data_IF_343073845396
#
_entry.id   IF_343073845396
#
_cell.length_a   1.000
_cell.length_b   1.000
_cell.length_c   1.000
_cell.angle_alpha   90.00
_cell.angle_beta   90.00
_cell.angle_gamma   90.00
#
_symmetry.space_group_name_H-M   'P 1'
#
loop_
_entity.id
_entity.type
_entity.pdbx_description
1 polymer ?
#
# COMPACT_ATOMS: atom_id res chain seq x y z
N UNK A 1 -14.04 -14.69 75.34
CA UNK A 1 -12.96 -14.04 74.45
C UNK A 1 -13.10 -14.47 72.72
N UNK A 2 -12.75 -13.83 72.11
CA UNK A 2 -12.52 -13.98 70.79
C UNK A 2 -14.43 -13.16 70.27
N UNK A 3 -14.03 -12.25 70.16
CA UNK A 3 -14.81 -11.54 69.00
C UNK A 3 -14.78 -11.48 67.45
N UNK A 4 -14.89 -12.35 66.73
CA UNK A 4 -15.41 -12.38 64.59
C UNK A 4 -16.25 -11.14 64.49
N UNK A 5 -15.69 -9.47 63.99
CA UNK A 5 -16.29 -8.60 63.82
C UNK A 5 -17.01 -8.78 62.17
N UNK A 6 -18.23 -8.00 62.22
CA UNK A 6 -18.41 -7.48 60.64
C UNK A 6 -17.99 -6.88 60.14
N UNK A 7 -17.74 -7.52 58.84
CA UNK A 7 -17.39 -6.11 57.87
C UNK A 7 -18.41 -6.58 56.67
N UNK A 8 -19.51 -6.42 56.76
CA UNK A 8 -20.25 -6.27 55.68
C UNK A 8 -20.88 -4.86 55.33
N UNK A 9 -20.02 -4.55 54.26
CA UNK A 9 -20.24 -2.89 53.58
C UNK A 9 -18.77 -2.40 53.39
N UNK A 10 -18.83 -2.51 51.99
CA UNK A 10 -18.06 -1.68 51.20
C UNK A 10 -18.01 -2.06 49.85
N UNK A 11 -19.05 -2.55 49.21
CA UNK A 11 -18.71 -3.14 47.73
C UNK A 11 -20.16 -3.08 46.59
N UNK A 12 -20.38 -1.75 46.99
CA UNK A 12 -21.83 -1.39 46.01
C UNK A 12 -21.35 -0.02 45.66
N UNK A 13 -20.39 0.94 45.74
CA UNK A 13 -20.30 2.42 45.11
C UNK A 13 -19.30 3.06 44.04
N UNK A 14 -18.42 1.52 43.30
CA UNK A 14 -17.99 1.54 42.32
C UNK A 14 -18.32 1.19 40.44
N UNK A 15 -19.91 1.31 40.48
CA UNK A 15 -19.94 0.83 39.64
C UNK A 15 -20.92 1.97 38.54
N UNK A 16 -19.91 2.80 38.80
CA UNK A 16 -21.17 4.56 38.27
C UNK A 16 -19.97 5.78 37.85
N UNK A 17 -18.64 5.18 37.08
CA UNK A 17 -17.91 5.83 35.72
C UNK A 17 -18.09 4.87 34.74
N UNK A 18 -19.68 4.59 34.39
CA UNK A 18 -19.38 4.52 32.65
C UNK A 18 -19.58 5.60 32.05
N UNK A 19 -18.11 5.66 31.57
CA UNK A 19 -17.17 6.90 30.78
C UNK A 19 -18.40 7.21 30.01
N UNK A 20 -19.11 8.21 30.04
CA UNK A 20 -19.35 8.98 28.67
C UNK A 20 -17.91 9.44 28.12
N UNK A 21 -17.04 8.73 27.64
CA UNK A 21 -16.21 9.01 26.84
C UNK A 21 -16.77 8.94 25.54
N UNK A 22 -17.27 10.31 25.25
CA UNK A 22 -17.43 11.07 24.13
C UNK A 22 -16.23 10.31 22.83
N UNK A 23 -16.61 9.67 22.24
CA UNK A 23 -15.71 9.31 21.37
C UNK A 23 -15.73 10.08 20.31
N UNK A 24 -14.32 11.47 20.66
CA UNK A 24 -14.36 12.30 19.83
C UNK A 24 -13.72 11.66 18.79
N UNK A 25 -14.64 11.20 17.67
CA UNK A 25 -14.47 10.82 15.99
C UNK A 25 -13.26 11.53 16.17
N UNK A 26 -12.20 11.11 15.66
CA UNK A 26 -10.73 11.54 15.57
C UNK A 26 -10.88 11.93 14.09
N UNK A 27 -10.68 13.25 13.88
CA UNK A 27 -11.36 14.30 12.58
C UNK A 27 -9.94 13.26 11.50
N UNK A 28 -10.72 13.03 10.29
CA UNK A 28 -9.52 13.13 9.50
C UNK A 28 -7.97 14.49 9.24
N UNK A 29 -7.25 13.63 9.61
CA UNK A 29 -5.96 14.92 9.35
C UNK A 29 -5.85 15.38 7.76
N UNK A 30 -5.59 16.58 8.20
CA UNK A 30 -5.60 17.49 6.77
C UNK A 30 -4.40 17.34 5.94
N UNK A 31 -3.38 16.53 6.04
CA UNK A 31 -2.25 16.12 5.53
C UNK A 31 -2.51 13.97 5.09
N UNK A 32 -3.55 14.10 5.32
CA UNK A 32 -3.93 12.49 5.36
C UNK A 32 -2.62 11.75 4.20
N UNK A 33 -2.93 12.54 2.90
CA UNK A 33 -2.40 11.74 1.57
C UNK A 33 -0.53 11.20 1.98
N UNK A 34 -0.01 13.20 2.48
CA UNK A 34 1.29 12.50 3.57
C UNK A 34 1.47 11.39 4.20
N UNK A 35 0.52 11.37 5.00
CA UNK A 35 0.87 9.88 6.11
C UNK A 35 0.57 9.01 5.56
N UNK A 36 -0.54 8.53 4.42
CA UNK A 36 -0.59 7.60 3.93
C UNK A 36 1.08 7.20 3.15
N UNK A 37 1.53 8.05 2.45
CA UNK A 37 3.05 8.01 1.83
C UNK A 37 3.78 7.52 2.64
N UNK A 38 3.65 8.04 4.32
CA UNK A 38 4.84 7.99 4.79
C UNK A 38 4.61 6.38 5.83
N UNK A 39 3.53 5.97 5.95
CA UNK A 39 3.19 4.30 6.53
C UNK A 39 3.75 3.58 5.45
N UNK A 40 3.32 3.90 3.55
CA UNK A 40 3.99 2.62 2.96
C UNK A 40 5.15 3.10 2.51
N UNK A 41 5.67 4.27 2.66
CA UNK A 41 7.34 4.08 2.46
C UNK A 41 8.27 3.59 3.95
N UNK A 42 7.60 3.16 4.88
CA UNK A 42 8.12 2.56 6.16
C UNK A 42 8.05 1.03 6.31
N UNK A 43 7.02 0.80 5.36
CA UNK A 43 7.08 -1.01 4.83
C UNK A 43 7.91 -0.77 3.64
N UNK A 44 9.12 0.25 3.30
CA UNK A 44 9.89 -0.27 2.14
C UNK A 44 8.99 -1.02 0.85
N UNK A 45 8.20 -1.64 0.99
CA UNK A 45 7.65 -2.02 -0.39
C UNK A 45 7.25 -0.93 -1.16
N UNK A 46 6.66 0.17 -1.59
CA UNK A 46 7.04 0.66 -1.97
C UNK A 46 7.80 1.31 -3.17
N UNK A 47 7.91 1.11 -4.95
CA UNK A 47 9.23 1.43 -5.25
C UNK A 47 10.22 3.06 -5.03
N UNK A 48 8.36 3.71 -5.13
CA UNK A 48 8.98 5.04 -4.93
C UNK A 48 10.40 5.41 -3.59
N UNK A 49 9.89 4.46 -2.97
CA UNK A 49 10.80 5.22 -1.38
C UNK A 49 12.24 4.44 -1.53
N UNK A 50 12.27 4.27 -3.11
CA UNK A 50 13.78 3.46 -2.72
C UNK A 50 14.10 2.41 -2.06
N UNK A 51 12.88 1.61 -1.27
CA UNK A 51 12.99 0.26 -0.49
C UNK A 51 12.31 -0.78 -0.70
N UNK A 52 11.96 -0.54 -1.67
CA UNK A 52 11.42 -2.35 -2.62
C UNK A 52 12.23 -3.17 -3.10
N UNK A 53 13.61 -2.58 -3.46
CA UNK A 53 15.33 -3.41 -3.44
C UNK A 53 15.28 -4.06 -2.47
N UNK A 54 15.25 -4.41 -0.91
CA UNK A 54 16.31 -4.87 -0.34
C UNK A 54 15.28 -5.88 0.44
N UNK A 55 13.74 -5.76 0.19
CA UNK A 55 12.55 -7.05 0.44
C UNK A 55 12.52 -7.71 -0.25
N UNK A 56 13.05 -8.18 -1.64
CA UNK A 56 13.05 -9.02 -2.49
C UNK A 56 14.37 -9.90 -3.01
N UNK A 57 15.52 -8.75 -2.93
CA UNK A 57 17.03 -9.37 -2.93
C UNK A 57 17.54 -9.99 -1.38
N UNK A 58 17.08 -9.50 -0.26
CA UNK A 58 17.60 -9.78 0.85
C UNK A 58 16.62 -10.24 1.64
N UNK A 59 16.96 -11.60 1.82
CA UNK A 59 16.47 -12.83 2.89
C UNK A 59 15.91 -12.22 4.21
N UNK A 60 17.48 -11.73 5.07
CA UNK A 60 17.27 -11.28 6.14
C UNK A 60 16.64 -10.25 6.27
N UNK A 61 16.53 -9.36 5.66
CA UNK A 61 14.89 -7.96 5.51
C UNK A 61 13.69 -8.45 5.38
N UNK A 62 13.42 -9.68 4.12
CA UNK A 62 12.21 -10.23 4.39
C UNK A 62 11.78 -11.06 5.21
N UNK A 63 13.21 -11.55 5.82
CA UNK A 63 12.36 -12.48 7.39
C UNK A 63 12.24 -10.62 8.67
N UNK A 64 12.79 -9.97 8.44
CA UNK A 64 12.76 -9.06 9.52
C UNK A 64 11.24 -8.43 9.42
N UNK A 65 11.28 -7.61 8.08
CA UNK A 65 9.56 -6.90 7.91
C UNK A 65 8.97 -8.31 8.06
N UNK A 66 8.48 -9.56 8.13
CA UNK A 66 7.55 -10.56 8.48
C UNK A 66 7.74 -10.88 9.92
N UNK A 67 8.89 -11.05 10.51
CA UNK A 67 9.15 -11.02 12.22
C UNK A 67 8.66 -10.31 13.21
N UNK A 68 9.13 -8.35 12.62
CA UNK A 68 9.25 -7.62 13.41
C UNK A 68 7.87 -7.10 13.29
N UNK A 69 7.14 -7.49 12.34
CA UNK A 69 5.42 -6.91 11.85
C UNK A 69 5.75 -5.63 11.53
N UNK A 70 6.27 -5.34 10.42
CA UNK A 70 6.67 -3.88 9.94
C UNK A 70 5.54 -3.90 9.00
N UNK A 71 4.94 -4.85 7.97
CA UNK A 71 4.05 -5.05 7.04
C UNK A 71 2.60 -4.59 7.92
N UNK A 72 2.40 -5.26 9.29
CA UNK A 72 1.29 -5.37 10.22
C UNK A 72 1.03 -3.76 10.44
N UNK A 73 2.34 -3.45 10.71
CA UNK A 73 2.17 -2.02 11.59
C UNK A 73 1.95 -0.74 10.31
N UNK A 74 2.31 -1.02 9.17
CA UNK A 74 1.99 -0.41 7.83
C UNK A 74 0.27 -0.81 7.57
N UNK A 75 0.08 -2.17 8.10
CA UNK A 75 -1.59 -2.10 7.43
C UNK A 75 -2.20 -1.37 8.86
N UNK A 76 -1.95 -1.16 9.86
CA UNK A 76 -2.43 -0.64 11.19
C UNK A 76 -2.58 1.14 11.16
N UNK A 77 -1.43 1.46 10.34
CA UNK A 77 -1.40 2.84 10.09
C UNK A 77 -2.08 3.15 9.11
N UNK A 78 -2.06 2.60 8.01
CA UNK A 78 -3.54 2.49 6.71
C UNK A 78 -4.70 2.98 7.52
N UNK A 79 -5.08 1.49 8.03
CA UNK A 79 -6.62 1.56 9.10
C UNK A 79 -6.77 2.87 9.61
N UNK A 80 -5.77 3.23 10.33
CA UNK A 80 -6.32 4.37 11.34
C UNK A 80 -6.48 5.45 10.37
N UNK A 81 -5.98 5.76 9.20
CA UNK A 81 -6.21 6.86 8.27
C UNK A 81 -7.52 6.71 7.81
N UNK A 82 -7.64 5.73 7.26
CA UNK A 82 -8.67 5.10 6.26
C UNK A 82 -10.17 5.51 8.01
N UNK A 83 -10.09 4.68 8.99
CA UNK A 83 -10.62 4.91 10.07
C UNK A 83 -11.61 6.24 10.37
N UNK A 84 -10.09 7.20 10.28
CA UNK A 84 -10.51 8.93 11.05
C UNK A 84 -11.26 9.53 9.72
N UNK A 85 -10.81 9.02 8.23
CA UNK A 85 -11.68 9.53 7.27
C UNK A 85 -12.62 9.35 6.95
N UNK A 86 -13.29 8.47 7.15
CA UNK A 86 -14.48 7.52 6.78
C UNK A 86 -15.89 8.13 7.17
N UNK A 87 -15.96 9.15 7.92
CA UNK A 87 -16.96 10.12 8.17
C UNK A 87 -17.24 10.99 6.67
N UNK A 88 -16.08 10.92 5.98
CA UNK A 88 -15.83 11.77 4.77
C UNK A 88 -15.79 11.48 2.93
N UNK A 89 -17.17 10.86 2.59
CA UNK A 89 -17.10 10.25 1.39
C UNK A 89 -15.88 10.88 0.27
N UNK A 90 -15.70 12.17 -0.03
CA UNK A 90 -14.68 12.47 -0.82
C UNK A 90 -13.43 11.96 -0.51
N UNK A 91 -12.78 11.99 0.70
CA UNK A 91 -11.45 11.64 1.34
C UNK A 91 -11.60 10.20 1.56
N UNK A 92 -12.47 9.33 1.61
CA UNK A 92 -12.35 8.05 1.57
C UNK A 92 -12.44 7.14 0.73
N UNK A 93 -13.09 7.84 -0.42
CA UNK A 93 -12.73 7.46 -2.03
C UNK A 93 -11.55 7.42 -2.50
N UNK A 94 -11.18 8.78 -2.20
CA UNK A 94 -9.40 9.07 -2.57
C UNK A 94 -8.34 7.84 -1.50
N UNK A 95 -8.83 7.70 -0.31
CA UNK A 95 -8.30 6.66 0.20
C UNK A 95 -8.11 5.09 -0.21
N UNK A 96 -9.57 5.63 -1.02
CA UNK A 96 -9.82 3.74 -1.46
C UNK A 96 -9.08 3.85 -3.15
N UNK A 97 -8.64 4.35 -3.57
CA UNK A 97 -7.85 4.87 -4.65
C UNK A 97 -6.74 4.60 -4.40
N UNK A 98 -6.18 4.77 -3.43
CA UNK A 98 -4.49 4.87 -3.17
C UNK A 98 -4.09 3.79 -2.40
N UNK A 99 -4.53 2.79 -1.56
CA UNK A 99 -4.56 1.77 -1.18
C UNK A 99 -5.55 1.23 -1.02
N UNK A 100 -5.39 -0.63 -0.55
CA UNK A 100 -6.34 -0.87 0.21
C UNK A 100 -5.95 -2.11 0.88
N UNK A 101 -6.66 -1.88 2.31
CA UNK A 101 -6.31 -2.80 3.47
C UNK A 101 -6.41 -4.36 3.01
N UNK A 102 -7.09 -4.62 2.71
CA UNK A 102 -7.46 -6.36 2.22
C UNK A 102 -6.47 -6.38 1.23
N UNK A 103 -6.22 -6.00 0.26
CA UNK A 103 -4.81 -5.73 -0.63
C UNK A 103 -3.58 -6.28 0.39
N UNK A 104 -3.52 -5.34 0.82
CA UNK A 104 -2.05 -4.95 1.52
C UNK A 104 -2.11 -6.39 2.75
N UNK A 105 -3.02 -6.66 3.63
CA UNK A 105 -3.19 -8.02 4.13
C UNK A 105 -2.66 -9.08 3.54
N UNK A 106 -3.44 -9.59 2.00
CA UNK A 106 -3.41 -10.56 1.24
C UNK A 106 -1.94 -10.80 0.71
N UNK A 107 -1.30 -9.52 0.15
CA UNK A 107 0.32 -9.34 0.11
C UNK A 107 1.27 -9.96 1.09
N UNK A 108 1.02 -9.10 2.36
CA UNK A 108 1.43 -9.56 3.45
C UNK A 108 1.42 -11.48 3.82
N UNK A 109 0.47 -11.96 3.55
CA UNK A 109 -0.03 -13.18 3.57
C UNK A 109 0.80 -14.35 2.63
N UNK A 110 1.02 -13.45 1.51
CA UNK A 110 1.73 -14.05 0.34
C UNK A 110 3.13 -14.02 0.68
N UNK A 111 3.94 -13.16 1.02
CA UNK A 111 5.04 -12.87 1.57
C UNK A 111 5.54 -13.71 2.72
N UNK A 112 4.34 -13.50 4.05
CA UNK A 112 5.50 -13.92 5.42
C UNK A 112 4.56 -14.90 5.38
N UNK A 113 3.24 -15.39 4.81
CA UNK A 113 2.90 -17.11 5.38
C UNK A 113 3.96 -18.26 4.72
N UNK A 114 4.74 -18.22 3.62
CA UNK A 114 5.03 -18.90 2.63
C UNK A 114 6.71 -19.03 3.35
N UNK A 115 7.24 -18.30 3.79
CA UNK A 115 8.68 -17.84 4.78
C UNK A 115 8.08 -18.75 6.28
N UNK A 116 6.97 -18.79 6.84
CA UNK A 116 6.66 -19.58 8.01
C UNK A 116 6.40 -20.78 7.60
N UNK A 117 5.55 -21.19 7.16
CA UNK A 117 4.88 -22.72 6.80
C UNK A 117 5.47 -23.31 5.04
N UNK A 118 5.65 -22.34 4.08
CA UNK A 118 6.12 -23.37 2.62
C UNK A 118 7.23 -23.33 2.37
N UNK A 119 8.77 -22.60 3.13
CA UNK A 119 9.36 -22.92 2.83
C UNK A 119 10.10 -22.75 1.15
N UNK A 120 8.91 -22.07 0.46
CA UNK A 120 9.10 -22.48 -0.84
C UNK A 120 10.57 -21.15 -1.39
N UNK A 121 10.26 -19.58 -0.85
CA UNK A 121 10.74 -18.94 -0.80
C UNK A 121 12.53 -19.22 -0.06
N UNK A 122 12.49 -19.39 1.18
CA UNK A 122 13.56 -20.25 1.98
C UNK A 122 14.31 -20.56 1.04
N UNK A 123 13.86 -22.24 0.71
CA UNK A 123 14.60 -23.01 -0.55
C UNK A 123 15.20 -22.72 -1.39
N UNK A 124 14.42 -21.31 -1.94
CA UNK A 124 14.86 -20.83 -3.42
C UNK A 124 15.75 -19.32 -3.63
N UNK A 125 15.61 -19.02 -2.62
CA UNK A 125 16.37 -17.73 -2.10
C UNK A 125 17.16 -17.53 -2.82
N UNK A 126 18.44 -18.21 -2.70
CA UNK A 126 19.31 -18.73 -3.93
C UNK A 126 19.43 -18.42 -5.18
N UNK A 127 18.02 -18.44 -5.40
CA UNK A 127 17.70 -18.03 -7.51
C UNK A 127 18.24 -16.77 -7.13
N UNK A 128 16.82 -16.22 -6.70
CA UNK A 128 16.77 -14.76 -6.60
C UNK A 128 17.36 -13.71 -6.22
N UNK A 129 18.46 -13.81 -5.13
CA UNK A 129 19.57 -13.44 -4.86
C UNK A 129 20.61 -13.53 -5.51
N UNK A 130 21.34 -14.25 -6.41
CA UNK A 130 22.00 -14.06 -7.63
C UNK A 130 21.60 -13.12 -8.56
N UNK A 131 20.02 -12.79 -8.96
CA UNK A 131 19.19 -11.72 -9.70
C UNK A 131 19.15 -10.31 -9.16
N UNK A 132 19.81 -10.12 -7.81
CA UNK A 132 19.61 -9.34 -7.26
C UNK A 132 20.21 -7.94 -7.96
N UNK A 133 21.32 -7.81 -8.19
CA UNK A 133 22.41 -6.80 -8.61
C UNK A 133 21.69 -6.28 -10.03
N UNK A 134 21.13 -7.33 -10.70
CA UNK A 134 20.12 -6.48 -11.97
C UNK A 134 19.51 -6.10 -12.12
N UNK A 135 18.09 -6.52 -10.76
CA UNK A 135 16.84 -6.02 -10.61
C UNK A 135 17.10 -5.00 -9.94
N UNK A 136 18.27 -4.77 -9.29
CA UNK A 136 18.22 -3.04 -8.66
C UNK A 136 18.77 -2.54 -9.72
N UNK A 137 19.52 -2.54 -10.39
CA UNK A 137 19.54 -1.67 -11.55
C UNK A 137 18.78 -1.47 -12.33
N UNK A 138 18.04 -2.30 -12.66
CA UNK A 138 16.73 -2.11 -13.51
C UNK A 138 15.73 -1.24 -12.70
N UNK A 139 15.86 -1.42 -11.56
CA UNK A 139 14.77 -0.46 -10.63
C UNK A 139 14.91 0.84 -10.84
N UNK A 140 16.38 1.08 -10.16
CA UNK A 140 17.02 2.23 -10.45
C UNK A 140 16.99 3.31 -11.66
N UNK A 141 17.24 2.28 -12.74
CA UNK A 141 16.76 3.02 -14.21
C UNK A 141 15.47 3.50 -14.48
N UNK A 142 14.48 2.50 -13.97
CA UNK A 142 13.12 2.98 -13.95
C UNK A 142 12.55 4.19 -13.34
N UNK A 143 13.46 3.85 -11.44
CA UNK A 143 13.28 5.67 -10.91
C UNK A 143 13.52 6.57 -11.91
N UNK A 144 14.93 6.62 -12.08
CA UNK A 144 15.51 7.91 -12.64
C UNK A 144 14.37 8.31 -13.83
N UNK A 145 14.30 7.22 -14.98
CA UNK A 145 12.93 7.91 -15.55
C UNK A 145 11.35 8.32 -15.25
N UNK A 146 11.03 7.90 -14.01
CA UNK A 146 10.01 8.50 -13.44
C UNK A 146 10.41 9.99 -12.94
N UNK A 147 11.07 9.86 -12.59
CA UNK A 147 11.72 10.82 -11.86
C UNK A 147 11.24 12.04 -13.08
N UNK A 148 12.20 11.64 -13.78
CA UNK A 148 12.15 12.75 -15.04
C UNK A 148 10.89 12.67 -15.80
N UNK A 149 9.92 11.43 -15.70
CA UNK A 149 8.70 11.73 -16.58
C UNK A 149 7.81 12.48 -15.85
N UNK A 150 7.94 12.58 -14.43
CA UNK A 150 7.38 13.61 -13.28
C UNK A 150 7.82 14.84 -13.52
N UNK A 151 8.93 15.17 -13.71
CA UNK A 151 9.93 16.61 -13.63
C UNK A 151 9.38 17.27 -14.87
N UNK A 152 8.76 16.63 -16.17
CA UNK A 152 8.80 17.13 -17.27
C UNK A 152 7.89 17.15 -17.66
N UNK A 153 6.08 16.30 -16.80
CA UNK A 153 5.02 16.82 -16.59
C UNK A 153 4.76 17.69 -15.83
N UNK A 154 5.69 18.09 -14.92
CA UNK A 154 5.18 19.53 -14.40
C UNK A 154 3.62 19.80 -13.72
N UNK A 155 3.21 20.75 -13.81
CA UNK A 155 1.62 20.96 -13.18
C UNK A 155 0.76 20.01 -14.67
N UNK A 156 0.40 18.60 -14.93
CA UNK A 156 0.10 18.15 -15.71
C UNK A 156 -1.46 17.30 -15.31
N UNK A 157 -2.59 17.45 -16.10
CA UNK A 157 -3.60 16.63 -16.01
C UNK A 157 -3.68 15.69 -14.84
N UNK A 158 -4.06 15.19 -13.68
CA UNK A 158 -4.39 14.11 -12.86
C UNK A 158 -4.34 13.00 -13.08
N UNK A 159 -4.89 12.48 -15.02
CA UNK A 159 -4.57 11.39 -15.85
C UNK A 159 -3.03 11.03 -16.10
N UNK A 160 -2.75 12.17 -16.67
CA UNK A 160 -1.38 11.77 -17.08
C UNK A 160 -0.52 11.47 -15.97
N UNK A 161 -0.25 12.16 -14.54
CA UNK A 161 0.12 11.57 -13.51
C UNK A 161 -0.48 9.98 -12.83
N UNK A 162 -1.32 9.73 -13.11
CA UNK A 162 -1.93 9.08 -12.75
C UNK A 162 -0.87 7.67 -13.72
N UNK A 163 -0.98 7.54 -15.04
CA UNK A 163 -0.69 6.84 -15.70
C UNK A 163 1.03 6.69 -16.14
N UNK A 164 1.56 7.92 -15.42
CA UNK A 164 3.08 7.94 -15.21
C UNK A 164 3.32 6.92 -13.81
N UNK A 165 2.98 7.06 -13.08
CA UNK A 165 2.71 6.58 -11.51
C UNK A 165 2.43 5.04 -11.92
N UNK A 166 1.18 4.99 -12.38
CA UNK A 166 1.06 3.38 -12.25
C UNK A 166 1.61 2.59 -13.61
N UNK A 167 1.93 3.36 -14.48
CA UNK A 167 3.25 2.81 -15.65
C UNK A 167 4.59 1.95 -14.76
N UNK A 168 5.07 3.32 -14.21
CA UNK A 168 5.69 3.06 -12.63
C UNK A 168 6.07 1.67 -12.15
N UNK A 169 4.91 1.74 -11.26
CA UNK A 169 4.77 0.52 -10.72
C UNK A 169 4.73 -0.94 -11.51
N UNK A 170 4.31 -0.81 -12.62
CA UNK A 170 4.00 -1.93 -13.57
C UNK A 170 5.73 -2.26 -13.92
N UNK A 171 6.45 -1.53 -14.67
CA UNK A 171 7.46 -1.66 -14.60
C UNK A 171 8.64 -1.80 -13.66
N UNK A 172 8.31 -1.91 -12.06
CA UNK A 172 9.16 -2.13 -11.03
C UNK A 172 8.92 -3.69 -11.18
N UNK A 173 7.62 -3.95 -11.04
CA UNK A 173 7.18 -6.02 -11.04
C UNK A 173 7.75 -6.28 -11.96
N UNK A 174 7.96 -5.40 -13.38
CA UNK A 174 8.85 -6.17 -14.26
C UNK A 174 10.03 -6.28 -14.57
N UNK A 175 10.91 -5.46 -13.51
CA UNK A 175 12.19 -5.74 -13.56
C UNK A 175 12.61 -6.88 -12.64
N UNK A 176 11.58 -7.65 -11.64
CA UNK A 176 11.63 -8.27 -10.80
C UNK A 176 11.09 -10.28 -11.83
N UNK A 177 10.20 -10.13 -12.27
CA UNK A 177 9.49 -11.35 -12.97
C UNK A 177 10.69 -11.57 -14.24
N UNK A 178 11.10 -10.85 -15.03
CA UNK A 178 11.97 -10.97 -16.28
C UNK A 178 13.37 -11.81 -16.10
N UNK A 179 13.61 -11.17 -15.09
CA UNK A 179 15.08 -12.11 -14.65
C UNK A 179 14.92 -13.23 -13.84
N UNK A 180 13.93 -13.08 -13.20
CA UNK A 180 13.48 -14.46 -12.34
C UNK A 180 12.84 -15.68 -13.43
N UNK A 181 11.86 -15.23 -14.22
CA UNK A 181 11.25 -16.17 -15.04
C UNK A 181 11.65 -17.24 -15.72
N UNK A 182 12.85 -16.76 -16.06
CA UNK A 182 13.85 -17.39 -16.99
C UNK A 182 14.83 -18.60 -16.14
N UNK A 183 15.34 -18.30 -14.40
CA UNK A 183 15.97 -18.83 -13.89
C UNK A 183 15.62 -19.68 -12.68
N UNK A 184 14.15 -18.74 -12.22
CA UNK A 184 14.32 -19.43 -10.58
C UNK A 184 12.60 -20.34 -10.75
N UNK A 185 12.52 -21.03 -10.31
CA UNK A 185 11.07 -21.81 -10.28
C UNK A 185 9.95 -21.14 -10.01
N UNK A 186 8.51 -21.17 -11.35
CA UNK A 186 7.58 -20.60 -11.19
C UNK A 186 6.82 -20.19 -10.08
N UNK A 187 6.85 -20.80 -9.33
CA UNK A 187 6.22 -20.81 -7.73
C UNK A 187 6.37 -19.33 -7.35
N UNK A 188 7.91 -19.41 -7.08
CA UNK A 188 8.61 -18.40 -6.66
C UNK A 188 8.39 -17.09 -7.11
N UNK A 189 8.64 -17.32 -8.80
CA UNK A 189 8.54 -15.88 -9.33
C UNK A 189 7.09 -15.24 -9.10
N UNK A 190 5.77 -16.60 -9.64
CA UNK A 190 4.34 -15.64 -9.10
C UNK A 190 3.90 -15.33 -8.00
N UNK A 191 4.62 -15.95 -6.87
CA UNK A 191 4.15 -15.31 -5.54
C UNK A 191 5.00 -14.33 -5.40
N UNK A 192 6.07 -13.72 -5.79
CA UNK A 192 6.21 -12.51 -5.21
C UNK A 192 5.87 -11.41 -6.43
N UNK A 193 5.86 -11.63 -7.71
CA UNK A 193 4.79 -10.89 -8.59
C UNK A 193 3.49 -10.38 -8.31
N UNK A 194 2.83 -11.53 -7.76
CA UNK A 194 1.58 -11.86 -7.18
C UNK A 194 1.24 -10.41 -6.01
N UNK A 195 2.26 -10.88 -4.59
CA UNK A 195 2.38 -10.10 -3.23
C UNK A 195 2.62 -9.15 -4.06
N UNK A 196 3.49 -8.31 -4.99
CA UNK A 196 3.83 -6.47 -5.11
C UNK A 196 2.35 -6.05 -5.57
N UNK A 197 1.77 -7.02 -6.72
CA UNK A 197 0.93 -6.33 -7.09
C UNK A 197 -0.10 -6.00 -6.15
N UNK A 198 -0.57 -6.88 -4.93
CA UNK A 198 -1.28 -6.31 -3.78
C UNK A 198 -1.02 -5.49 -2.84
N UNK A 199 0.56 -4.68 -3.44
CA UNK A 199 0.56 -3.66 -2.46
C UNK A 199 0.64 -2.14 -3.39
N UNK A 200 0.46 -2.44 -4.66
CA UNK A 200 0.07 -1.17 -5.98
C UNK A 200 -1.06 -0.51 -5.16
N UNK A 201 -1.31 0.41 -5.42
CA UNK A 201 -2.42 1.46 -5.78
C UNK A 201 -3.37 0.72 -6.28
N UNK A 202 -5.03 0.34 -6.15
CA UNK A 202 -5.87 -0.16 -6.41
C UNK A 202 -6.52 0.68 -8.45
N UNK A 203 -6.00 2.24 -8.09
CA UNK A 203 -6.18 3.11 -9.24
C UNK A 203 -5.11 2.32 -10.33
N UNK A 204 -4.18 1.46 -10.18
CA UNK A 204 -3.34 0.91 -10.85
C UNK A 204 -3.38 -0.38 -11.37
N UNK A 205 -4.53 -1.13 -10.76
CA UNK A 205 -4.91 -2.38 -10.76
C UNK A 205 -5.35 -2.47 -12.04
N UNK A 206 -4.95 -3.22 -13.16
CA UNK A 206 -6.12 -3.65 -14.24
C UNK A 206 -7.27 -3.63 -14.56
N UNK A 207 -7.89 -2.60 -15.53
CA UNK A 207 -9.30 -2.49 -15.61
C UNK A 207 -9.58 -3.93 -16.00
N UNK A 208 -10.78 -5.01 -15.02
CA UNK A 208 -10.88 -6.45 -15.86
C UNK A 208 -11.61 -5.79 -17.02
N UNK A 209 -10.92 -6.26 -18.04
CA UNK A 209 -11.62 -6.01 -19.21
C UNK A 209 -12.84 -6.37 -19.24
N UNK A 210 -14.14 -5.67 -18.95
CA UNK A 210 -15.39 -5.85 -19.45
C UNK A 210 -15.33 -6.34 -20.99
N UNK A 211 -15.80 -7.42 -21.39
CA UNK A 211 -15.62 -8.13 -22.46
C UNK A 211 -17.15 -6.71 -23.31
N UNK A 212 -16.82 -6.37 -23.78
CA UNK A 212 -18.14 -5.41 -24.76
C UNK A 212 -18.33 -6.95 -24.86
N UNK A 213 -20.07 -7.48 -24.60
CA UNK A 213 -20.89 -7.94 -25.19
C UNK A 213 -20.87 -7.69 -26.79
N UNK A 214 -20.71 -7.60 -27.78
CA UNK A 214 -20.88 -7.74 -28.85
C UNK A 214 -22.55 -7.57 -29.28
N UNK A 215 -23.85 -7.49 -28.66
CA UNK A 215 -24.78 -7.17 -28.68
C UNK A 215 -25.06 -5.69 -28.86
N UNK A 216 -24.95 -5.68 -30.13
CA UNK A 216 -25.45 -4.24 -31.18
C UNK A 216 -26.96 -4.35 -30.59
N UNK A 217 -27.58 -2.94 -29.98
CA UNK A 217 -28.59 -2.87 -30.00
C UNK A 217 -28.24 -1.35 -29.71
N UNK A 218 -28.42 -0.23 -30.84
CA UNK A 218 -28.47 1.08 -30.81
C UNK A 218 -30.48 1.22 -30.55
N UNK A 219 -30.33 1.72 -29.11
CA UNK A 219 -31.54 2.65 -28.41
C UNK A 219 -31.07 3.98 -28.05
N UNK A 220 -31.06 5.11 -29.10
CA UNK A 220 -30.90 6.35 -28.65
C UNK A 220 -32.59 6.76 -27.82
N UNK A 221 -32.22 6.19 -26.36
CA UNK A 221 -32.57 7.95 -25.38
C UNK A 221 -32.15 8.93 -24.79
N UNK A 222 -32.53 9.99 -24.79
CA UNK A 222 -32.64 11.30 -24.71
C UNK A 222 -32.75 11.21 -23.18
N UNK A 223 -31.68 11.97 -22.50
CA UNK A 223 -32.06 12.32 -21.46
C UNK A 223 -30.68 13.80 -21.17
N UNK A 224 -31.40 14.86 -21.14
CA UNK A 224 -30.96 15.70 -21.16
C UNK A 224 -30.89 16.19 -19.52
N UNK A 225 -29.66 15.80 -18.72
CA UNK A 225 -30.21 16.98 -17.57
C UNK A 225 -28.45 17.03 -16.83
N UNK A 226 -27.83 18.43 -16.53
CA UNK A 226 -27.31 19.02 -15.37
C UNK A 226 -26.62 18.16 -14.58
N UNK A 227 -25.17 17.85 -14.39
CA UNK A 227 -24.77 19.28 -13.50
C UNK A 227 -23.07 19.52 -13.98
N UNK A 228 -22.64 19.54 -15.01
CA UNK A 228 -21.16 20.20 -14.59
C UNK A 228 -20.43 21.23 -13.09
N UNK A 229 -20.22 20.13 -12.08
CA UNK A 229 -19.83 21.07 -10.89
C UNK A 229 -18.39 20.85 -11.32
N UNK A 230 -17.43 21.80 -11.74
CA UNK A 230 -16.19 21.82 -12.47
C UNK A 230 -15.04 21.29 -10.93
N UNK A 231 -15.02 19.85 -10.98
CA UNK A 231 -13.94 19.29 -10.14
C UNK A 231 -12.83 20.44 -9.97
N UNK A 232 -12.52 21.06 -8.69
CA UNK A 232 -11.37 21.69 -8.27
C UNK A 232 -9.98 20.28 -8.79
N UNK A 233 -9.03 20.72 -9.33
CA UNK A 233 -8.30 19.83 -9.68
C UNK A 233 -7.38 19.79 -8.70
N UNK A 234 -7.25 18.55 -8.32
CA UNK A 234 -6.59 17.81 -6.66
C UNK A 234 -5.43 18.26 -7.61
N UNK A 235 -4.61 18.70 -6.77
CA UNK A 235 -2.96 19.29 -7.30
C UNK A 235 -2.02 18.49 -6.02
N UNK A 236 -1.34 17.43 -6.33
CA UNK A 236 -0.68 16.30 -6.07
C UNK A 236 0.86 17.01 -6.31
N UNK A 237 1.21 17.46 -4.89
CA UNK A 237 2.41 18.03 -4.56
C UNK A 237 3.42 16.85 -4.23
N UNK A 238 4.08 16.39 -5.13
CA UNK A 238 5.12 15.18 -5.19
C UNK A 238 5.89 16.02 -4.51
N UNK A 239 6.36 15.72 -3.45
CA UNK A 239 7.71 15.92 -2.80
C UNK A 239 8.61 15.18 -2.53
N UNK A 240 9.54 15.82 -3.19
CA UNK A 240 10.71 14.82 -4.04
C UNK A 240 11.60 15.37 -2.29
N UNK A 241 11.41 13.92 -2.03
CA UNK A 241 12.68 13.84 -0.86
C UNK A 241 14.21 13.78 -1.37
N UNK A 242 15.07 14.45 -1.52
CA UNK A 242 16.24 14.35 -1.59
C UNK A 242 17.44 13.93 -0.80
N UNK A 243 17.33 12.18 -1.09
CA UNK A 243 18.32 11.97 -0.12
C UNK A 243 19.46 11.92 -0.37
N UNK A 244 19.77 12.68 1.23
CA UNK A 244 21.30 13.45 1.36
C UNK A 244 22.38 12.34 0.79
N UNK A 245 23.60 12.54 0.00
CA UNK A 245 24.89 11.58 -0.46
C UNK A 245 25.21 11.96 1.05
N UNK A 246 25.55 10.45 1.49
CA UNK A 246 26.29 10.26 2.39
C UNK A 246 27.97 10.51 1.72
N UNK A 247 28.66 11.66 3.03
CA UNK A 247 29.67 12.01 2.24
C UNK A 247 30.67 11.14 2.74
N UNK A 248 32.08 10.78 2.39
CA UNK A 248 32.75 9.72 2.69
C UNK A 248 33.78 10.52 3.64
#
# INVERSE_FOLDING_TARGET
MAHCSSTWGILAQLLLFCGLGASQKARCPDDYRYRVETCVMEAQVAPQAGGGLPLITDMDKLEELCERGILQKTIDCLRDIQTRCSDNVTQRLELDMLFSIEEWKQGQELLCEDLNRKLVFKNHFDCVSKFGPRISSCILLKTQNFRKDITNAGIAPHRTLHDITCNFAENIVNCLERPLARACPIEVVDTMVSALHKFLPPACAPVPILYKTNDGQVQRRNSQDKSDEPLEPIIFETVIVEGGEAEN
#
